data_IF_706629396789
#
_entry.id   IF_706629396789
#
_cell.length_a   1.000
_cell.length_b   1.000
_cell.length_c   1.000
_cell.angle_alpha   90.00
_cell.angle_beta   90.00
_cell.angle_gamma   90.00
#
_symmetry.space_group_name_H-M   'P 1'
#
loop_
_entity.id
_entity.type
_entity.pdbx_description
1 polymer ?
#
# COMPACT_ATOMS: atom_id res chain seq x y z
N UNK A 1 -8.67 -4.84 6.75
CA UNK A 1 -8.21 -3.01 6.71
C UNK A 1 -7.16 -2.64 6.61
N UNK A 2 -6.71 -2.03 5.85
CA UNK A 2 -5.29 -1.19 5.16
C UNK A 2 -5.46 0.07 6.26
N UNK A 3 -4.36 -0.66 6.96
CA UNK A 3 -3.90 1.25 8.39
C UNK A 3 -2.57 1.36 8.23
N UNK A 4 -2.20 3.07 8.45
CA UNK A 4 -1.47 3.90 8.38
C UNK A 4 0.05 2.62 8.62
N UNK A 5 0.94 2.45 8.13
CA UNK A 5 2.05 1.65 8.53
C UNK A 5 2.40 0.70 8.06
N UNK A 6 1.35 0.08 7.52
CA UNK A 6 0.84 -1.41 6.75
C UNK A 6 1.79 -1.16 5.63
N UNK A 7 2.50 -2.41 4.97
CA UNK A 7 2.89 -2.40 3.59
C UNK A 7 2.65 -3.65 2.79
N UNK A 8 1.86 -2.85 1.96
CA UNK A 8 1.23 -3.59 0.54
C UNK A 8 1.98 -4.38 -0.42
N UNK A 9 2.09 -5.34 -0.27
CA UNK A 9 2.57 -6.16 -1.20
C UNK A 9 2.35 -6.13 -2.59
N UNK A 10 2.94 -5.80 -4.11
CA UNK A 10 2.18 -5.91 -5.09
C UNK A 10 2.21 -7.39 -6.10
N UNK A 11 1.27 -7.93 -6.75
CA UNK A 11 1.78 -8.70 -7.47
C UNK A 11 2.91 -8.05 -8.62
N UNK A 12 3.08 -7.33 -8.84
CA UNK A 12 4.37 -6.65 -9.59
C UNK A 12 5.21 -6.79 -9.21
N UNK A 13 5.72 -7.25 -7.92
CA UNK A 13 7.09 -6.86 -7.03
C UNK A 13 7.44 -6.00 -6.61
N UNK A 14 6.43 -4.83 -6.37
CA UNK A 14 6.46 -3.68 -5.81
C UNK A 14 6.13 -3.53 -4.42
N UNK A 15 7.02 -2.96 -3.50
CA UNK A 15 5.94 -2.78 -2.06
C UNK A 15 5.88 -1.22 -1.55
N UNK A 16 4.74 -0.95 -1.14
CA UNK A 16 4.14 0.07 -0.92
C UNK A 16 3.94 0.31 0.72
N UNK A 17 4.61 1.41 1.13
CA UNK A 17 4.20 2.05 2.69
C UNK A 17 3.09 2.68 2.79
N UNK A 18 1.50 2.57 3.45
CA UNK A 18 0.72 3.15 3.50
C UNK A 18 1.02 4.62 4.50
N UNK A 19 1.00 5.50 4.39
CA UNK A 19 1.63 7.02 5.32
C UNK A 19 0.16 7.41 5.68
N UNK A 20 -0.78 7.47 4.91
CA UNK A 20 -1.93 8.15 5.55
C UNK A 20 -3.60 7.77 4.58
N UNK A 21 -4.78 7.74 4.85
CA UNK A 21 -5.90 7.00 4.66
C UNK A 21 -6.68 6.08 5.20
N UNK A 22 -7.26 5.05 4.96
CA UNK A 22 -8.04 4.24 5.16
C UNK A 22 -9.09 3.44 4.05
N UNK A 23 -8.77 2.20 4.18
CA UNK A 23 -9.24 0.99 3.59
C UNK A 23 -10.23 0.29 4.75
N UNK A 24 -11.69 0.15 3.95
CA UNK A 24 -12.43 -1.03 4.35
C UNK A 24 -12.35 -2.09 3.62
N UNK A 25 -12.09 -3.26 4.14
CA UNK A 25 -11.84 -4.70 3.42
C UNK A 25 -11.27 -4.90 2.20
N UNK A 26 -10.41 -3.92 1.53
CA UNK A 26 -10.05 -4.29 0.31
C UNK A 26 -10.62 -3.63 -1.01
N UNK A 27 -11.67 -3.28 -0.54
CA UNK A 27 -13.29 -3.35 -1.66
C UNK A 27 -12.55 -1.73 -2.25
N UNK A 28 -12.48 -0.57 -1.30
CA UNK A 28 -12.55 0.68 -1.97
C UNK A 28 -11.62 1.52 -0.84
N UNK A 29 -10.29 2.23 -0.83
CA UNK A 29 -9.95 3.12 0.00
C UNK A 29 -8.93 4.03 -1.15
N UNK A 30 -8.81 5.11 -0.34
CA UNK A 30 -8.16 6.25 -1.15
C UNK A 30 -6.75 6.41 0.17
N UNK A 31 -5.67 5.85 -0.72
CA UNK A 31 -4.64 5.86 0.48
C UNK A 31 -3.15 6.76 -0.32
N UNK A 32 -2.28 7.48 0.66
CA UNK A 32 -1.08 7.82 0.26
C UNK A 32 -0.28 6.77 0.66
N UNK A 33 0.05 6.41 -0.03
CA UNK A 33 1.36 5.67 0.03
C UNK A 33 3.26 6.02 -0.19
N UNK A 34 3.96 5.01 -0.28
CA UNK A 34 5.37 5.34 -0.70
C UNK A 34 5.95 4.16 -0.84
N UNK A 35 6.89 4.08 -2.30
CA UNK A 35 7.34 2.86 -2.33
C UNK A 35 8.61 2.71 -1.31
N UNK A 36 8.65 1.07 -1.10
CA UNK A 36 9.77 0.67 -0.29
C UNK A 36 10.69 -0.62 -0.80
N UNK A 37 11.54 -0.43 -0.31
CA UNK A 37 12.90 -1.22 -1.00
C UNK A 37 12.36 -2.44 -0.05
N UNK A 38 13.47 -3.98 -0.32
CA UNK A 38 13.36 -5.02 0.67
C UNK A 38 13.85 -4.66 2.35
N UNK A 39 14.41 -3.44 2.34
CA UNK A 39 15.15 -3.27 3.56
C UNK A 39 13.80 -2.00 3.83
N UNK A 40 12.77 -2.14 3.69
CA UNK A 40 11.72 -1.68 4.04
C UNK A 40 12.11 0.00 4.46
N UNK A 41 12.45 0.74 2.98
CA UNK A 41 13.30 1.82 3.35
C UNK A 41 12.67 2.53 1.96
N UNK A 42 12.28 4.10 1.96
CA UNK A 42 11.50 4.84 1.64
C UNK A 42 12.05 4.74 -0.14
N UNK A 43 11.72 4.49 -1.08
CA UNK A 43 12.46 4.79 -2.29
C UNK A 43 11.67 5.82 -3.26
N UNK A 44 10.54 6.59 -3.10
CA UNK A 44 9.67 7.08 -4.06
C UNK A 44 9.32 8.52 -2.90
N UNK A 45 8.73 9.03 -3.84
CA UNK A 45 7.70 10.20 -3.61
C UNK A 45 6.44 10.04 -2.84
N UNK A 46 5.44 10.28 -2.58
CA UNK A 46 4.53 9.81 -1.88
C UNK A 46 3.48 10.21 -3.09
N UNK A 47 2.89 8.67 -3.11
CA UNK A 47 1.91 9.00 -4.45
C UNK A 47 0.53 8.68 -3.74
N UNK A 48 -0.65 8.92 -4.24
CA UNK A 48 -2.12 8.60 -3.75
C UNK A 48 -2.20 7.29 -4.95
N UNK A 49 -3.01 6.22 -3.73
CA UNK A 49 -2.89 5.11 -4.48
C UNK A 49 -4.20 4.66 -4.19
N UNK A 50 -5.04 4.96 -5.46
CA UNK A 50 -6.53 4.24 -4.89
C UNK A 50 -6.46 2.80 -5.00
N UNK A 51 -7.15 2.05 -3.88
CA UNK A 51 -7.73 0.39 -4.00
C UNK A 51 -9.26 0.42 -4.09
N UNK A 52 -9.10 -1.01 -5.25
CA UNK A 52 -10.70 -1.14 -5.39
C UNK A 52 -10.38 -2.28 -5.07
N UNK A 53 -11.32 -3.70 -5.66
CA UNK A 53 -11.77 -4.85 -5.76
C UNK A 53 -10.46 -5.50 -6.13
N UNK A 54 -10.11 -4.78 -7.45
CA UNK A 54 -8.91 -5.64 -8.48
C UNK A 54 -7.67 -4.96 -8.19
N UNK A 55 -7.64 -4.05 -7.05
CA UNK A 55 -6.13 -4.12 -6.72
C UNK A 55 -5.44 -5.07 -6.76
N UNK A 56 -4.19 -5.35 -7.08
CA UNK A 56 -3.79 -6.09 -7.12
C UNK A 56 -2.31 -6.89 -5.91
N UNK A 57 -2.84 -6.85 -4.64
CA UNK A 57 -2.37 -6.97 -3.31
C UNK A 57 -2.36 -8.21 -2.83
N UNK A 58 -0.93 -9.09 -2.82
CA UNK A 58 -0.85 -10.21 -2.75
C UNK A 58 -0.53 -10.34 -1.12
N UNK A 59 -0.24 -9.38 -0.77
CA UNK A 59 -0.15 -9.44 0.43
C UNK A 59 0.08 -8.34 1.55
N UNK A 60 -0.13 -8.30 2.71
CA UNK A 60 -0.06 -6.77 3.95
C UNK A 60 0.83 -7.30 5.23
N UNK A 61 2.08 -6.26 5.02
CA UNK A 61 2.97 -6.90 6.49
C UNK A 61 2.54 -5.71 7.59
N UNK A 62 2.21 -5.71 8.61
CA UNK A 62 1.56 -5.07 9.87
C UNK A 62 2.85 -4.90 10.71
#
# INVERSE_FOLDING_TARGET
MIEIGDILIMKNGRAYEVIMGQSDNLVEGDLVVVEVDEDNRRISENQQLKIVASTPIIDIIR
#
